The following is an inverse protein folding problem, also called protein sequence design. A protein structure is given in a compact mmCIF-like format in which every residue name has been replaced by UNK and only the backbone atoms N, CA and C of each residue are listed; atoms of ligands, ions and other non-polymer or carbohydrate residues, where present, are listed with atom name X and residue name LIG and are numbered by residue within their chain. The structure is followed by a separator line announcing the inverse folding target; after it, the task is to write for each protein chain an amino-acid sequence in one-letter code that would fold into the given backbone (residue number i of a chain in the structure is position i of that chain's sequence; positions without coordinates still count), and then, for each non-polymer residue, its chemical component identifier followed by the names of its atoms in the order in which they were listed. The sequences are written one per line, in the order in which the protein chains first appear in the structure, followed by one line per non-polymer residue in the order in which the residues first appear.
data_IF_293795728938
#
_entry.id   IF_293795728938
#
_cell.length_a   1.000
_cell.length_b   1.000
_cell.length_c   1.000
_cell.angle_alpha   90.00
_cell.angle_beta   90.00
_cell.angle_gamma   90.00
#
_symmetry.space_group_name_H-M   'P 1'
#
loop_
_entity.id
_entity.type
_entity.pdbx_description
1 polymer ?
#
# COMPACT_ATOMS: atom_id res chain seq x y z
N UNK A 1 25.62 6.48 6.22
CA UNK A 1 25.23 5.86 7.61
C UNK A 1 24.77 4.69 7.23
N UNK A 2 25.19 3.39 6.53
CA UNK A 2 24.60 2.56 6.08
C UNK A 2 24.53 1.25 7.73
N UNK A 3 23.51 2.28 8.51
CA UNK A 3 22.85 1.51 9.88
C UNK A 3 22.88 0.00 9.29
N UNK A 4 23.53 -1.00 9.84
CA UNK A 4 23.35 -2.60 9.54
C UNK A 4 22.51 -2.80 10.42
N UNK A 5 21.28 -2.76 10.14
CA UNK A 5 20.14 -3.60 10.87
C UNK A 5 20.58 -5.12 11.20
N UNK A 6 20.53 -5.26 12.37
CA UNK A 6 20.19 -6.58 12.95
C UNK A 6 18.87 -7.57 12.17
N UNK A 7 18.77 -7.82 11.15
CA UNK A 7 17.27 -8.36 10.05
C UNK A 7 17.08 -9.60 11.08
N UNK A 8 18.11 -10.76 11.58
CA UNK A 8 17.49 -12.02 12.23
C UNK A 8 16.76 -11.53 13.19
N UNK A 9 16.62 -10.43 14.28
CA UNK A 9 15.63 -9.78 14.85
C UNK A 9 14.13 -9.56 14.44
N UNK A 10 13.90 -8.86 12.97
CA UNK A 10 12.91 -8.63 12.39
C UNK A 10 12.26 -10.12 12.22
N UNK A 11 12.55 -11.26 12.24
CA UNK A 11 11.57 -12.47 12.38
C UNK A 11 10.78 -12.73 13.36
N UNK A 12 11.04 -12.05 14.62
CA UNK A 12 10.37 -11.89 16.18
C UNK A 12 9.34 -11.40 16.34
N UNK A 13 8.92 -10.14 15.06
CA UNK A 13 8.09 -9.19 15.30
C UNK A 13 6.54 -9.32 14.23
N UNK A 14 7.16 -10.98 13.69
CA UNK A 14 5.87 -11.45 12.42
C UNK A 14 4.97 -11.98 14.00
N UNK A 15 3.54 -11.70 13.47
CA UNK A 15 2.42 -11.96 14.38
C UNK A 15 1.33 -13.14 14.61
N UNK A 16 0.50 -13.05 15.56
CA UNK A 16 -0.78 -13.54 15.76
C UNK A 16 -1.70 -12.97 14.48
N UNK A 17 -3.11 -13.09 14.80
CA UNK A 17 -4.11 -12.48 14.15
C UNK A 17 -3.96 -10.95 14.14
N UNK A 18 -4.27 -9.67 12.67
CA UNK A 18 -3.88 -8.66 12.83
C UNK A 18 -4.98 -8.08 13.09
N UNK A 19 -4.98 -7.65 14.51
CA UNK A 19 -6.81 -7.25 14.95
C UNK A 19 -6.35 -5.73 14.66
N UNK A 20 -5.42 -4.68 14.77
CA UNK A 20 -4.93 -3.70 14.27
C UNK A 20 -5.36 -3.31 12.98
N UNK A 21 -5.23 -4.18 12.04
CA UNK A 21 -5.64 -4.34 10.96
C UNK A 21 -6.63 -4.06 11.06
N UNK A 22 -8.15 -5.07 11.30
CA UNK A 22 -9.50 -4.97 10.79
C UNK A 22 -9.92 -4.16 11.55
N UNK A 23 -9.27 -3.60 12.47
CA UNK A 23 -10.12 -2.27 13.21
C UNK A 23 -9.83 -1.07 11.98
N UNK A 24 -8.86 -0.95 11.40
CA UNK A 24 -8.64 -0.12 10.59
C UNK A 24 -9.16 -0.06 9.80
N UNK A 25 -9.23 -1.74 9.25
CA UNK A 25 -10.26 -1.62 7.85
C UNK A 25 -12.06 -0.82 8.36
N UNK A 26 -12.54 -1.13 9.62
CA UNK A 26 -13.54 -1.46 10.00
C UNK A 26 -13.71 0.34 10.17
N UNK A 27 -12.92 0.85 10.67
CA UNK A 27 -13.32 2.32 10.97
C UNK A 27 -12.67 3.30 9.60
N UNK A 28 -12.06 2.77 8.93
CA UNK A 28 -12.45 3.42 7.62
C UNK A 28 -13.20 2.95 6.98
N UNK A 29 -13.86 2.11 6.55
CA UNK A 29 -15.43 1.90 6.26
C UNK A 29 -16.51 2.86 6.39
N UNK A 30 -16.18 2.81 8.03
CA UNK A 30 -17.11 3.34 9.04
C UNK A 30 -17.04 4.66 8.83
N UNK A 31 -16.00 5.43 9.04
CA UNK A 31 -15.88 6.96 8.50
C UNK A 31 -16.35 7.06 6.94
N UNK A 32 -15.77 6.29 5.70
CA UNK A 32 -16.35 6.77 4.52
C UNK A 32 -17.66 6.43 4.47
N UNK A 33 -18.07 5.70 4.80
CA UNK A 33 -19.72 5.42 5.12
C UNK A 33 -20.50 6.34 5.42
N UNK A 34 -20.27 6.80 6.48
CA UNK A 34 -20.77 8.18 7.16
C UNK A 34 -21.02 9.14 6.64
N UNK A 35 -19.44 9.48 5.46
CA UNK A 35 -19.03 10.67 4.92
C UNK A 35 -20.31 10.44 3.64
N UNK A 36 -20.26 9.59 2.92
CA UNK A 36 -21.21 9.61 1.80
C UNK A 36 -22.62 9.45 2.47
N UNK A 37 -23.14 8.84 3.36
CA UNK A 37 -24.40 9.03 4.09
C UNK A 37 -24.94 10.81 4.25
N UNK A 38 -23.87 10.82 4.87
CA UNK A 38 -24.04 12.97 5.52
C UNK A 38 -24.25 13.39 3.94
N UNK A 39 -22.97 13.37 2.41
CA UNK A 39 -23.68 13.87 1.36
C UNK A 39 -24.85 13.33 0.84
N UNK A 40 -25.11 12.49 0.72
CA UNK A 40 -26.09 12.00 -0.02
C UNK A 40 -27.88 12.95 1.06
N UNK A 41 -27.54 12.96 2.26
CA UNK A 41 -28.71 14.19 2.67
C UNK A 41 -28.54 15.40 3.05
N UNK A 42 -27.34 15.56 1.87
CA UNK A 42 -26.96 16.90 2.43
C UNK A 42 -25.69 18.18 2.88
N UNK A 43 -25.78 17.58 4.40
CA UNK A 43 -24.74 17.89 5.44
C UNK A 43 -23.68 17.92 5.10
N UNK A 44 -23.16 17.15 4.06
CA UNK A 44 -21.56 16.96 3.54
C UNK A 44 -21.44 17.50 2.67
N UNK A 45 -20.74 18.62 2.07
CA UNK A 45 -21.01 18.94 0.53
C UNK A 45 -19.70 18.23 -0.33
N UNK A 46 -20.22 17.73 -1.44
CA UNK A 46 -19.08 17.05 -2.46
C UNK A 46 -17.72 16.98 -2.08
N UNK A 47 -17.12 18.31 -1.70
CA UNK A 47 -15.70 18.64 -1.91
C UNK A 47 -15.02 18.13 -0.34
N UNK A 48 -15.94 18.12 0.70
CA UNK A 48 -15.43 17.26 1.82
C UNK A 48 -15.05 16.11 1.94
N UNK A 49 -16.08 15.44 0.99
CA UNK A 49 -16.11 14.28 0.67
C UNK A 49 -15.27 13.37 0.27
N UNK A 50 -14.55 14.66 -0.63
CA UNK A 50 -13.11 13.95 -1.72
C UNK A 50 -12.01 13.88 -0.57
N UNK A 51 -12.02 14.95 0.26
CA UNK A 51 -11.13 14.82 1.53
C UNK A 51 -11.11 14.03 2.01
N UNK A 52 -12.55 13.23 2.84
CA UNK A 52 -12.35 12.51 3.61
C UNK A 52 -11.98 11.34 2.58
N UNK A 53 -12.75 11.02 1.55
CA UNK A 53 -12.49 9.93 1.11
C UNK A 53 -11.20 9.52 0.55
N UNK A 54 -10.34 10.86 0.20
CA UNK A 54 -9.18 10.53 -0.30
C UNK A 54 -8.32 10.02 0.94
N UNK A 55 -8.57 10.23 2.28
CA UNK A 55 -7.71 9.81 3.54
C UNK A 55 -8.13 8.72 3.76
N UNK A 56 -9.37 7.88 3.54
CA UNK A 56 -9.86 6.59 3.76
C UNK A 56 -9.24 5.87 2.66
N UNK A 57 -9.30 6.06 1.52
CA UNK A 57 -8.26 5.58 0.76
C UNK A 57 -6.95 5.16 0.48
N UNK A 58 -6.28 6.48 1.64
CA UNK A 58 -5.04 6.11 2.20
C UNK A 58 -4.76 5.31 3.03
N UNK A 59 -5.65 5.40 4.23
CA UNK A 59 -5.83 4.09 5.35
C UNK A 59 -6.25 2.67 4.43
N UNK A 60 -7.05 2.66 4.11
CA UNK A 60 -7.48 1.71 3.14
C UNK A 60 -6.20 0.71 2.17
N UNK A 61 -5.31 1.58 1.82
CA UNK A 61 -4.10 1.08 1.12
C UNK A 61 -2.95 0.16 2.46
N UNK A 62 -3.09 0.68 3.26
CA UNK A 62 -2.79 0.04 4.47
C UNK A 62 -2.92 -1.38 4.72
N UNK A 63 -4.34 -1.14 4.82
CA UNK A 63 -5.18 -2.61 5.29
C UNK A 63 -4.96 -3.52 3.70
N UNK A 64 -5.02 -3.22 2.86
CA UNK A 64 -4.66 -3.58 1.10
C UNK A 64 -3.17 -4.38 1.36
N UNK A 65 -2.59 -3.52 1.21
CA UNK A 65 -1.15 -3.77 1.53
C UNK A 65 -0.73 -4.84 2.29
N UNK A 66 -1.25 -5.35 3.86
CA UNK A 66 -1.44 -6.06 4.64
C UNK A 66 -1.88 -7.69 4.27
N UNK A 67 -2.96 -7.59 3.69
CA UNK A 67 -3.79 -8.38 2.87
C UNK A 67 -2.70 -8.54 2.05
N UNK A 68 -2.13 -8.37 0.79
CA UNK A 68 -1.10 -8.43 -0.13
C UNK A 68 -0.27 -8.88 0.30
N UNK A 69 0.69 -9.10 1.54
CA UNK A 69 1.39 -10.14 1.83
C UNK A 69 0.77 -10.74 3.12
N UNK A 70 0.06 -11.06 3.17
CA UNK A 70 -1.03 -12.13 3.98
C UNK A 70 -0.82 -11.88 5.39
N UNK A 71 -0.98 -10.42 5.44
CA UNK A 71 -0.32 -10.10 7.01
C UNK A 71 -1.77 -10.48 8.01
N UNK A 72 -2.62 -10.38 7.79
CA UNK A 72 -4.24 -10.47 8.48
C UNK A 72 -4.37 -11.58 9.44
N UNK A 73 -4.05 -13.29 8.74
CA UNK A 73 -4.26 -14.16 9.38
C UNK A 73 -3.26 -14.85 10.53
N UNK A 74 -2.13 -13.65 10.63
CA UNK A 74 -1.27 -14.08 11.23
C UNK A 74 -0.15 -14.77 10.36
N UNK A 75 0.47 -16.05 11.52
CA UNK A 75 1.00 -17.42 11.02
C UNK A 75 0.16 -18.16 9.89
N UNK A 76 -1.02 -18.06 9.90
CA UNK A 76 -1.69 -18.66 8.84
C UNK A 76 -1.55 -17.84 7.31
N UNK A 77 -1.17 -18.69 6.67
CA UNK A 77 -0.84 -18.12 5.17
C UNK A 77 -2.04 -17.98 4.29
N UNK A 78 -2.66 -16.49 3.63
CA UNK A 78 -3.37 -16.60 2.86
C UNK A 78 -4.82 -17.45 2.76
N UNK A 79 -5.17 -17.18 4.08
CA UNK A 79 -6.98 -17.58 3.49
C UNK A 79 -7.34 -16.88 3.29
N UNK A 80 -9.09 -17.71 2.95
CA UNK A 80 -9.97 -16.22 2.74
C UNK A 80 -10.34 -15.48 2.90
N UNK A 81 -10.39 -14.92 4.28
CA UNK A 81 -10.71 -13.91 4.84
C UNK A 81 -9.67 -12.89 4.57
N UNK A 82 -8.59 -12.97 4.70
CA UNK A 82 -7.40 -12.08 4.01
C UNK A 82 -7.53 -11.50 2.68
N UNK A 83 -8.42 -12.59 1.16
CA UNK A 83 -8.41 -12.18 0.42
C UNK A 83 -9.98 -11.25 0.68
N UNK A 84 -10.73 -11.58 1.13
CA UNK A 84 -12.24 -10.99 0.76
C UNK A 84 -11.74 -9.61 1.71
N UNK A 85 -10.89 -9.39 2.94
CA UNK A 85 -10.21 -8.21 3.20
C UNK A 85 -9.76 -7.38 2.22
N UNK A 86 -8.76 -7.93 1.30
CA UNK A 86 -7.97 -6.97 0.32
C UNK A 86 -9.08 -7.07 -0.47
N UNK A 87 -9.85 -7.61 -0.96
CA UNK A 87 -10.58 -7.17 -1.91
C UNK A 87 -11.58 -5.80 -1.85
N UNK A 88 -12.23 -6.21 -0.22
CA UNK A 88 -12.79 -4.89 0.08
C UNK A 88 -12.22 -3.67 0.60
N UNK A 89 -11.20 -3.77 0.21
CA UNK A 89 -9.70 -2.76 0.62
C UNK A 89 -9.44 -2.04 -0.96
N UNK A 90 -9.55 -3.29 -1.90
CA UNK A 90 -8.99 -2.70 -2.98
C UNK A 90 -10.65 -1.80 -3.71
N UNK A 91 -11.62 -2.09 -3.59
CA UNK A 91 -13.26 -0.98 -3.69
C UNK A 91 -12.97 0.47 -3.98
N UNK A 92 -12.05 0.65 -2.79
CA UNK A 92 -11.57 2.17 -2.37
C UNK A 92 -10.89 2.83 -3.67
N UNK A 93 -9.39 1.92 -4.61
CA UNK A 93 -8.94 2.00 -5.08
C UNK A 93 -9.59 1.94 -6.58
N UNK A 94 -11.22 1.34 -6.64
CA UNK A 94 -11.44 1.42 -7.89
C UNK A 94 -10.79 0.21 -8.79
N UNK A 95 -10.03 -0.76 -8.13
CA UNK A 95 -8.88 -1.71 -8.67
C UNK A 95 -8.70 -3.07 -7.87
N UNK A 96 -8.76 -3.78 -8.72
CA UNK A 96 -8.87 -5.21 -8.56
C UNK A 96 -7.50 -5.85 -7.20
N UNK A 97 -7.61 -6.62 -6.31
CA UNK A 97 -7.05 -6.87 -5.59
C UNK A 97 -5.80 -7.67 -5.65
N UNK A 98 -6.15 -9.13 -6.59
CA UNK A 98 -4.80 -9.93 -7.11
C UNK A 98 -4.27 -9.20 -7.94
N UNK A 99 -4.84 -8.17 -8.95
CA UNK A 99 -4.15 -7.07 -9.95
C UNK A 99 -3.56 -6.78 -8.83
N UNK A 100 -3.28 -5.59 -8.56
CA UNK A 100 -2.66 -4.85 -7.77
C UNK A 100 -1.66 -5.32 -6.40
N UNK A 101 -2.21 -6.76 -5.48
CA UNK A 101 -1.29 -7.68 -5.12
C UNK A 101 -0.15 -8.18 -6.13
N UNK A 102 -0.25 -8.31 -7.21
CA UNK A 102 0.79 -9.23 -8.22
C UNK A 102 1.33 -8.05 -8.48
N UNK A 103 1.17 -6.85 -9.23
CA UNK A 103 1.91 -5.25 -9.43
C UNK A 103 3.04 -5.20 -8.18
N UNK A 104 2.58 -5.17 -7.00
CA UNK A 104 3.18 -4.88 -5.60
C UNK A 104 4.39 -5.92 -5.56
N UNK A 105 3.92 -7.01 -5.76
CA UNK A 105 4.95 -8.22 -5.20
C UNK A 105 5.92 -8.07 -6.26
N UNK A 106 5.57 -7.99 -8.27
CA UNK A 106 6.70 -7.76 -8.36
C UNK A 106 7.78 -6.45 -8.22
N UNK A 107 7.12 -5.52 -7.94
CA UNK A 107 7.95 -4.68 -7.37
C UNK A 107 9.15 -5.12 -6.15
N UNK A 108 8.51 -5.23 -5.30
CA UNK A 108 9.21 -6.44 -4.11
C UNK A 108 10.54 -7.23 -4.40
N UNK A 109 10.45 -7.94 -5.88
CA UNK A 109 11.16 -8.54 -6.60
C UNK A 109 12.27 -8.10 -7.23
N UNK A 110 11.62 -6.79 -7.67
CA UNK A 110 12.64 -6.20 -9.13
C UNK A 110 12.92 -4.57 -8.80
N UNK A 111 13.42 -4.44 -7.01
CA UNK A 111 12.90 -2.92 -6.74
C UNK A 111 13.95 -2.07 -7.21
N UNK A 112 13.58 -1.39 -7.63
CA UNK A 112 14.43 -0.19 -8.36
C UNK A 112 15.02 -0.54 -9.32
N UNK A 113 14.34 -1.81 -10.19
CA UNK A 113 15.03 -1.93 -11.54
C UNK A 113 14.28 -1.55 -12.62
N UNK A 114 14.91 -0.48 -13.61
CA UNK A 114 14.31 0.07 -14.44
C UNK A 114 13.37 -0.73 -15.53
N UNK A 115 13.86 -1.73 -15.74
CA UNK A 115 13.06 -2.32 -16.78
C UNK A 115 11.75 -3.33 -16.09
N UNK A 116 11.74 -3.98 -15.27
CA UNK A 116 10.87 -4.50 -14.58
C UNK A 116 10.17 -4.51 -13.05
N UNK A 117 11.05 -3.21 -12.73
CA UNK A 117 10.37 -2.90 -11.90
C UNK A 117 8.92 -1.76 -12.01
N UNK A 118 7.62 -2.21 -11.42
CA UNK A 118 6.09 -0.99 -12.04
C UNK A 118 6.35 0.35 -11.52
N UNK A 119 6.89 0.52 -10.64
CA UNK A 119 7.05 1.76 -9.55
C UNK A 119 8.42 2.65 -9.75
N UNK A 120 8.95 2.08 -10.83
CA UNK A 120 10.52 2.72 -11.04
C UNK A 120 9.64 4.05 -12.43
N UNK A 121 8.79 3.71 -12.59
CA UNK A 121 7.50 4.88 -13.68
C UNK A 121 7.78 6.29 -12.34
N UNK A 122 7.88 6.33 -11.54
CA UNK A 122 7.78 7.68 -10.76
C UNK A 122 9.49 8.11 -10.50
N UNK A 123 10.55 6.95 -10.92
CA UNK A 123 12.21 7.73 -10.94
C UNK A 123 12.37 8.67 -11.59
N UNK A 124 12.37 9.72 -10.58
CA UNK A 124 12.90 11.06 -11.62
C UNK A 124 13.25 11.96 -10.67
N UNK A 125 13.84 12.85 -10.62
CA UNK A 125 14.31 14.36 -10.11
C UNK A 125 13.88 15.77 -10.74
N UNK A 126 12.95 15.45 -11.61
CA UNK A 126 12.19 16.53 -12.03
C UNK A 126 10.60 16.74 -11.21
N UNK A 127 10.42 17.79 -10.44
CA UNK A 127 9.05 17.88 -9.83
C UNK A 127 8.36 18.33 -10.49
N UNK A 128 7.84 18.52 -11.58
CA UNK A 128 6.72 18.77 -12.15
C UNK A 128 6.45 17.25 -13.11
N UNK A 129 7.41 16.61 -13.69
CA UNK A 129 7.53 15.06 -14.03
C UNK A 129 7.08 13.95 -13.19
N UNK A 130 7.55 14.53 -11.62
CA UNK A 130 7.33 13.32 -10.68
C UNK A 130 5.58 13.58 -10.43
N UNK A 131 5.72 15.07 -10.46
CA UNK A 131 3.64 14.91 -10.13
C UNK A 131 2.71 14.68 -11.42
N UNK A 132 3.25 14.57 -12.79
CA UNK A 132 2.40 13.91 -13.33
C UNK A 132 2.46 12.63 -13.73
N UNK A 133 3.87 11.80 -13.20
CA UNK A 133 3.79 10.60 -13.22
C UNK A 133 3.08 10.15 -11.87
N UNK A 134 3.09 10.66 -10.62
CA UNK A 134 2.35 10.33 -9.89
C UNK A 134 0.84 10.21 -10.46
N UNK A 135 0.29 11.42 -10.83
CA UNK A 135 -1.03 11.13 -11.53
C UNK A 135 -1.87 10.25 -12.48
N UNK A 136 -0.46 9.34 -12.86
CA UNK A 136 -0.89 8.78 -13.91
C UNK A 136 -0.20 7.56 -13.70
N UNK A 137 -0.14 7.19 -12.56
CA UNK A 137 0.53 5.62 -11.68
C UNK A 137 -0.41 4.67 -12.23
N UNK A 138 -1.64 5.27 -11.72
CA UNK A 138 -3.18 3.87 -12.65
C UNK A 138 -2.97 3.75 -13.68
N UNK A 139 -3.18 4.16 -14.34
CA UNK A 139 -3.37 3.50 -16.14
C UNK A 139 -1.65 3.13 -16.20
N UNK A 140 -0.74 3.72 -15.62
CA UNK A 140 0.36 2.89 -15.21
C UNK A 140 0.24 1.56 -15.28
N UNK A 141 -0.26 1.24 -13.88
CA UNK A 141 -0.46 0.00 -13.12
C UNK A 141 -1.41 -1.18 -13.93
N UNK A 142 -2.32 -0.02 -14.72
CA UNK A 142 -3.09 -1.21 -15.77
C UNK A 142 -2.41 -1.84 -16.59
N UNK A 143 -1.34 -0.85 -17.48
CA UNK A 143 -0.67 -1.03 -18.25
C UNK A 143 0.44 -2.36 -17.90
N UNK A 144 0.85 -2.60 -16.74
CA UNK A 144 1.96 -3.41 -16.22
C UNK A 144 1.29 -4.97 -15.95
N UNK A 145 0.05 -4.70 -15.47
CA UNK A 145 -0.99 -6.42 -15.09
C UNK A 145 -1.70 -6.56 -16.29
N UNK A 146 -1.72 -5.82 -17.25
CA UNK A 146 -2.44 -6.27 -18.60
C UNK A 146 -1.33 -6.64 -19.81
N UNK A 147 -0.29 -6.22 -19.73
CA UNK A 147 0.79 -6.87 -20.41
C UNK A 147 1.77 -6.79 -20.20
N UNK A 148 2.59 -6.12 -18.83
CA UNK A 148 4.42 -6.45 -18.63
C UNK A 148 4.49 -7.48 -17.61
N UNK A 149 3.17 -7.74 -16.76
CA UNK A 149 3.20 -8.77 -15.80
C UNK A 149 2.74 -10.34 -15.89
N UNK A 150 3.17 -11.79 -16.20
CA UNK A 150 2.79 -12.53 -16.04
C UNK A 150 1.68 -13.36 -14.95
N UNK A 151 0.58 -13.95 -15.14
CA UNK A 151 -0.45 -14.15 -14.42
C UNK A 151 -1.65 -15.27 -15.36
N UNK A 152 -1.72 -16.22 -14.98
CA UNK A 152 -3.13 -17.01 -15.03
C UNK A 152 -4.34 -16.14 -16.10
N UNK A 153 -4.68 -16.66 -17.25
CA UNK A 153 -5.75 -16.13 -17.44
C UNK A 153 -6.72 -16.05 -17.06
N UNK A 154 -7.42 -17.24 -16.18
CA UNK A 154 -8.44 -17.20 -15.38
C UNK A 154 -8.50 -16.43 -14.80
N UNK A 155 -6.96 -15.67 -14.05
CA UNK A 155 -7.21 -14.71 -13.02
C UNK A 155 -7.31 -12.95 -13.83
N UNK A 156 -6.46 -12.98 -14.66
CA UNK A 156 -6.94 -11.90 -16.06
C UNK A 156 -8.03 -11.81 -16.16
N UNK A 157 -8.99 -12.78 -16.33
CA UNK A 157 -10.56 -12.42 -16.89
C UNK A 157 -11.37 -11.81 -15.40
N UNK A 158 -10.93 -12.60 -14.38
CA UNK A 158 -12.03 -12.57 -13.30
C UNK A 158 -11.40 -10.77 -12.91
N UNK A 159 -10.28 -10.35 -12.65
CA UNK A 159 -9.51 -8.85 -12.58
C UNK A 159 -10.17 -7.94 -13.54
N UNK A 160 -10.01 -8.54 -14.79
CA UNK A 160 -11.15 -7.50 -15.85
C UNK A 160 -12.59 -7.40 -15.37
N UNK A 161 -13.36 -8.57 -15.11
CA UNK A 161 -14.80 -8.77 -14.59
C UNK A 161 -14.70 -7.42 -13.86
N UNK A 162 -14.25 -7.44 -12.71
CA UNK A 162 -14.25 -7.05 -11.67
C UNK A 162 -13.79 -5.62 -11.27
N UNK A 163 -13.07 -5.08 -12.04
CA UNK A 163 -12.35 -3.71 -12.77
C UNK A 163 -13.77 -2.91 -13.51
N UNK A 164 -14.24 -3.96 -14.83
CA UNK A 164 -15.29 -3.06 -15.43
C UNK A 164 -16.23 -3.01 -14.56
N UNK A 165 -16.68 -4.30 -13.88
CA UNK A 165 -17.92 -4.03 -13.03
C UNK A 165 -17.62 -2.57 -11.80
N UNK A 166 -16.69 -2.41 -11.35
CA UNK A 166 -16.45 -1.08 -10.40
C UNK A 166 -16.72 0.04 -11.05
N UNK A 167 -16.06 0.38 -12.50
CA UNK A 167 -16.13 1.08 -12.99
C UNK A 167 -17.34 1.72 -13.50
N UNK A 168 -18.05 0.52 -14.53
CA UNK A 168 -19.34 0.42 -15.14
C UNK A 168 -20.52 1.20 -13.59
N UNK A 169 -20.30 0.61 -12.99
CA UNK A 169 -21.41 0.94 -11.50
C UNK A 169 -21.08 2.14 -11.36
N UNK A 170 -19.46 2.77 -11.04
CA UNK A 170 -19.62 3.90 -10.51
C UNK A 170 -19.77 5.37 -11.99
N UNK A 171 -19.79 4.70 -12.84
CA UNK A 171 -20.09 5.85 -14.32
C UNK A 171 -21.81 5.46 -14.24
N UNK A 172 -22.18 4.46 -14.29
CA UNK A 172 -23.97 4.50 -14.09
C UNK A 172 -24.27 5.45 -13.26
N UNK A 173 -23.63 5.02 -11.81
CA UNK A 173 -24.76 5.86 -10.34
C UNK A 173 -24.29 7.37 -11.27
N UNK A 174 -23.80 7.91 -11.71
CA UNK A 174 -23.28 9.61 -12.14
C UNK A 174 -24.83 10.17 -12.64
N UNK A 175 -25.86 8.92 -13.45
CA UNK A 175 -26.98 9.61 -13.77
C UNK A 175 -28.14 9.17 -12.70
N UNK A 176 -27.85 8.80 -11.45
CA UNK A 176 -28.39 8.89 -9.97
C UNK A 176 -28.21 9.80 -8.68
N UNK A 177 -29.14 9.47 -7.76
CA UNK A 177 -29.25 10.63 -6.70
C UNK A 177 -27.94 10.12 -5.76
N UNK A 178 -27.31 9.37 -6.39
CA UNK A 178 -25.70 8.77 -6.08
C UNK A 178 -24.34 9.42 -7.08
N UNK A 179 -24.56 10.44 -7.29
CA UNK A 179 -23.62 10.96 -8.15
C UNK A 179 -22.27 11.52 -7.82
N UNK A 180 -22.44 12.44 -6.39
CA UNK A 180 -21.56 13.09 -6.01
C UNK A 180 -20.74 11.84 -5.22
N UNK A 181 -21.82 10.83 -4.12
CA UNK A 181 -20.97 9.87 -3.87
C UNK A 181 -20.14 9.16 -5.14
N UNK A 182 -20.25 8.76 -6.10
CA UNK A 182 -19.65 7.69 -6.88
C UNK A 182 -18.13 8.93 -7.39
N UNK A 183 -18.77 10.51 -8.07
CA UNK A 183 -17.72 11.20 -8.39
C UNK A 183 -16.16 11.15 -7.05
N UNK A 184 -17.03 11.91 -6.14
CA UNK A 184 -16.50 12.25 -5.30
C UNK A 184 -15.61 11.34 -4.16
N UNK A 185 -16.96 10.31 -3.79
CA UNK A 185 -16.39 9.20 -2.63
C UNK A 185 -15.99 8.20 -3.63
N UNK A 186 -15.55 7.63 -4.70
CA UNK A 186 -14.73 6.50 -5.61
C UNK A 186 -13.71 7.30 -6.10
N UNK A 187 -14.41 7.60 -7.68
CA UNK A 187 -13.65 8.16 -8.95
C UNK A 187 -12.28 8.89 -8.72
N UNK A 188 -12.83 10.01 -8.27
CA UNK A 188 -11.67 11.19 -8.49
C UNK A 188 -10.72 10.54 -6.73
N UNK A 189 -11.35 9.87 -5.61
CA UNK A 189 -10.25 9.81 -4.58
C UNK A 189 -9.16 8.80 -5.12
N UNK A 190 -9.84 7.75 -5.86
CA UNK A 190 -8.88 6.68 -6.47
C UNK A 190 -7.51 7.28 -6.66
N UNK A 191 -7.56 8.04 -7.87
CA UNK A 191 -6.65 8.82 -8.73
C UNK A 191 -5.79 9.38 -7.37
N UNK A 192 -6.39 10.32 -7.28
CA UNK A 192 -5.91 10.77 -5.86
C UNK A 192 -5.04 9.73 -5.26
N UNK A 193 -5.72 9.05 -4.27
CA UNK A 193 -4.98 8.35 -3.15
C UNK A 193 -3.98 7.54 -3.40
N UNK A 194 -4.20 7.19 -5.06
CA UNK A 194 -2.73 6.41 -5.65
C UNK A 194 -1.90 7.40 -5.84
N UNK A 195 -2.25 8.68 -6.31
CA UNK A 195 -1.17 9.25 -7.07
C UNK A 195 -0.03 9.94 -5.77
N UNK A 196 -0.94 10.08 -4.33
CA UNK A 196 -0.12 10.23 -2.79
C UNK A 196 0.48 8.91 -2.73
N UNK A 197 -0.04 8.00 -2.88
CA UNK A 197 0.50 6.61 -2.25
C UNK A 197 1.81 6.75 -3.35
N UNK A 198 1.93 6.47 -4.92
CA UNK A 198 3.01 6.37 -5.50
C UNK A 198 4.30 7.88 -5.06
N UNK A 199 4.03 8.67 -4.55
CA UNK A 199 4.91 10.04 -4.12
C UNK A 199 5.24 9.09 -2.64
N UNK A 200 4.51 9.01 -1.87
CA UNK A 200 4.97 8.68 -0.30
C UNK A 200 5.63 7.39 -0.20
N UNK A 201 5.27 6.08 -0.86
CA UNK A 201 5.71 4.89 -0.52
C UNK A 201 6.72 4.64 -2.10
N UNK A 202 6.49 4.88 -3.26
CA UNK A 202 7.20 4.20 -4.61
C UNK A 202 7.95 5.38 -4.61
N UNK A 203 7.90 6.58 -4.65
CA UNK A 203 9.23 7.44 -5.12
C UNK A 203 9.60 8.17 -4.08
N UNK A 204 9.02 8.64 -3.06
CA UNK A 204 10.18 8.59 -1.27
C UNK A 204 11.03 8.17 -0.58
N UNK A 205 10.91 6.56 -0.79
CA UNK A 205 11.68 5.88 -0.09
C UNK A 205 12.61 5.33 -1.03
N UNK A 206 12.86 5.38 -2.23
CA UNK A 206 13.06 4.46 -3.23
C UNK A 206 14.50 5.35 -3.72
N UNK A 207 14.04 7.39 -3.66
CA UNK A 207 15.06 7.94 -4.34
C UNK A 207 16.26 7.75 -3.53
N UNK A 208 17.21 7.96 -4.73
CA UNK A 208 17.57 8.38 -5.98
C UNK A 208 17.34 7.08 -7.45
N UNK A 209 16.63 5.96 -6.60
CA UNK A 209 16.31 4.75 -7.32
C UNK A 209 17.49 3.96 -7.93
N UNK A 210 18.60 3.62 -7.34
CA UNK A 210 19.82 3.59 -7.79
C UNK A 210 20.41 2.09 -7.04
N UNK A 211 19.53 2.11 -6.04
CA UNK A 211 19.94 0.91 -5.53
C UNK A 211 19.18 -0.53 -5.43
N UNK A 212 19.45 -1.24 -6.16
CA UNK A 212 18.65 -2.91 -6.39
C UNK A 212 19.35 -3.60 -4.67
N UNK A 213 19.93 -3.43 -4.63
CA UNK A 213 19.86 -4.23 -3.59
C UNK A 213 19.34 -4.84 -1.94
N UNK A 214 18.45 -6.01 -1.84
CA UNK A 214 17.24 -6.10 -0.91
C UNK A 214 17.67 -5.11 0.51
N UNK A 215 19.04 -4.90 0.86
CA UNK A 215 18.88 -4.33 2.07
C UNK A 215 19.32 -2.80 2.36
N UNK A 216 19.25 -2.49 1.26
CA UNK A 216 19.71 -0.47 1.06
C UNK A 216 18.95 -0.22 -0.57
N UNK A 217 18.18 -0.82 -0.84
CA UNK A 217 17.18 -0.20 -1.94
C UNK A 217 15.89 0.50 -1.49
N UNK A 218 15.91 0.84 0.04
CA UNK A 218 15.06 1.63 0.63
C UNK A 218 15.50 2.48 1.95
N UNK A 219 14.94 3.65 1.61
CA UNK A 219 15.33 4.43 2.87
C UNK A 219 14.25 4.01 3.90
N UNK A 220 14.50 4.50 5.13
CA UNK A 220 13.51 4.72 6.15
C UNK A 220 13.58 6.22 6.89
N UNK A 221 12.31 6.41 7.44
CA UNK A 221 12.43 8.26 7.89
C UNK A 221 11.94 7.58 9.60
N UNK A 222 12.53 7.14 10.05
CA UNK A 222 12.51 6.23 11.61
C UNK A 222 11.83 7.66 12.61
N UNK A 223 10.68 7.25 12.74
CA UNK A 223 9.93 8.53 13.53
C UNK A 223 8.42 8.16 14.86
N UNK A 224 8.21 7.55 15.70
CA UNK A 224 7.27 6.93 16.44
C UNK A 224 5.76 7.89 16.08
N UNK A 225 6.19 9.33 15.70
CA UNK A 225 5.09 10.50 15.20
C UNK A 225 4.55 9.94 14.07
N UNK A 226 5.55 10.18 13.19
CA UNK A 226 5.02 9.37 11.43
C UNK A 226 4.71 7.78 11.55
N UNK A 227 5.13 7.05 12.44
CA UNK A 227 4.41 5.90 12.18
C UNK A 227 3.13 6.01 13.00
N UNK A 228 2.70 6.90 13.64
CA UNK A 228 1.08 6.64 14.14
C UNK A 228 0.47 7.41 12.57
N UNK A 229 0.91 8.70 12.00
CA UNK A 229 -0.15 9.17 10.77
C UNK A 229 0.08 8.23 9.67
N UNK A 230 1.90 7.74 9.47
CA UNK A 230 1.88 7.09 7.99
C UNK A 230 1.32 5.53 8.23
N UNK A 231 1.02 5.01 9.33
CA UNK A 231 0.94 3.57 9.47
C UNK A 231 1.88 2.85 9.46
N UNK A 232 3.18 3.05 10.48
CA UNK A 232 4.18 1.88 9.89
C UNK A 232 4.95 1.97 8.67
N UNK A 233 4.30 2.81 7.56
CA UNK A 233 5.14 3.28 6.86
C UNK A 233 6.34 3.74 6.20
N UNK A 234 6.25 4.41 7.41
CA UNK A 234 7.79 5.83 7.37
C UNK A 234 9.31 4.87 7.58
N UNK A 235 9.01 3.44 7.84
CA UNK A 235 10.18 2.68 8.22
C UNK A 235 9.95 1.27 7.06
N UNK A 236 9.75 2.33 5.76
CA UNK A 236 9.70 1.16 4.53
C UNK A 236 10.55 0.41 3.98
N UNK A 237 11.89 0.53 4.47
CA UNK A 237 12.91 -0.46 4.18
C UNK A 237 12.87 -1.59 5.50
N UNK A 238 12.28 -1.88 6.75
CA UNK A 238 11.99 -3.31 7.33
C UNK A 238 10.70 -3.80 6.67
N UNK A 239 9.61 -2.56 5.96
CA UNK A 239 8.79 -3.61 5.34
C UNK A 239 9.49 -4.11 4.17
N UNK A 240 10.62 -3.80 3.41
CA UNK A 240 11.17 -4.44 2.43
C UNK A 240 11.95 -5.62 2.96
N UNK A 241 12.62 -5.84 4.11
CA UNK A 241 13.31 -6.65 4.81
C UNK A 241 12.80 -7.69 5.09
N UNK A 242 10.67 -7.60 5.64
CA UNK A 242 10.59 -8.57 5.99
C UNK A 242 8.66 -8.07 5.95
N UNK A 243 8.18 -8.24 4.77
CA UNK A 243 6.73 -7.18 4.37
C UNK A 243 5.56 -8.21 5.30
N UNK A 244 6.28 -9.63 6.10
CA UNK A 244 5.42 -10.04 6.87
C UNK A 244 4.87 -9.14 8.59
N UNK A 245 6.43 -8.48 8.85
CA UNK A 245 5.63 -7.91 9.82
C UNK A 245 5.15 -6.89 9.74
N UNK A 246 3.60 -7.00 10.23
CA UNK A 246 2.38 -5.99 10.34
C UNK A 246 2.66 -4.87 10.73
N UNK A 247 2.12 -3.67 9.69
CA UNK A 247 2.44 -2.23 9.86
C UNK A 247 2.71 -1.31 11.58
N UNK A 248 1.73 -1.73 12.06
CA UNK A 248 1.77 -1.31 13.58
C UNK A 248 3.42 -2.03 14.37
N UNK A 249 3.97 -2.80 13.84
CA UNK A 249 5.04 -3.42 14.45
C UNK A 249 5.86 -2.92 14.07
N UNK A 250 6.24 -2.72 12.94
CA UNK A 250 7.49 -1.81 11.72
C UNK A 250 8.44 -1.10 12.55
N UNK A 251 7.73 0.38 13.17
CA UNK A 251 8.66 0.81 14.25
C UNK A 251 9.68 0.22 15.10
N UNK A 252 8.59 -0.55 15.85
CA UNK A 252 9.36 -1.32 16.78
C UNK A 252 10.33 -1.92 16.56
N UNK A 253 10.07 -2.79 15.21
CA UNK A 253 11.65 -3.64 14.66
C UNK A 253 12.52 -3.40 14.16
N UNK A 254 11.87 -1.54 13.93
CA UNK A 254 12.99 -0.62 13.22
C UNK A 254 14.09 -0.48 14.53
N UNK A 255 13.11 0.14 15.77
CA UNK A 255 14.03 0.31 17.02
C UNK A 255 14.86 -0.99 16.96
N UNK A 256 14.53 -1.82 17.75
CA UNK A 256 15.35 -3.21 17.94
C UNK A 256 16.53 -4.09 16.84
N UNK A 257 16.11 -3.53 15.54
CA UNK A 257 17.17 -3.79 14.69
C UNK A 257 18.46 -3.37 14.49
N UNK A 258 18.43 -1.64 14.98
CA UNK A 258 19.11 -0.99 15.10
C UNK A 258 19.83 -0.09 16.47
N UNK A 259 19.59 -1.67 17.71
CA UNK A 259 19.94 -1.04 18.72
C UNK A 259 21.26 -1.78 18.98
N UNK A 260 21.68 -0.91 19.51
CA UNK A 260 23.12 -1.40 19.51
C UNK A 260 23.37 -2.71 20.34
N UNK A 261 24.38 -3.84 19.74
CA UNK A 261 24.40 -5.01 19.55
C UNK A 261 25.35 -4.93 21.33
N UNK A 262 24.65 -6.21 21.91
CA UNK A 262 25.15 -6.57 22.95
C UNK A 262 27.19 -6.42 23.13
N UNK A 263 28.09 -6.31 23.69
CA UNK A 263 28.99 -6.62 23.81
C UNK A 263 29.68 -8.12 23.34
N UNK A 264 28.28 -9.06 24.07
CA UNK A 264 28.37 -10.76 23.97
C UNK A 264 27.95 -11.19 22.86
N UNK A 265 27.43 -9.84 21.71
CA UNK A 265 26.90 -10.68 20.77
C UNK A 265 27.71 -10.37 19.09
N UNK A 266 28.40 -9.51 19.70
CA UNK A 266 29.60 -9.15 18.81
C UNK A 266 30.40 -10.33 18.67
N UNK A 267 30.74 -10.72 19.55
CA UNK A 267 31.81 -12.32 19.78
C UNK A 267 31.66 -13.47 18.27
N UNK A 268 30.26 -13.48 18.73
CA UNK A 268 29.48 -14.76 17.29
C UNK A 268 29.35 -14.39 16.33
N UNK A 269 29.45 -12.93 15.56
CA UNK A 269 29.70 -12.38 14.31
C UNK A 269 30.63 -12.16 13.72
N UNK A 270 31.84 -12.50 14.43
CA UNK A 270 32.84 -12.61 14.08
C UNK A 270 33.55 -14.35 13.38
N UNK A 271 33.03 -15.22 14.20
CA UNK A 271 33.37 -16.25 14.20
C UNK A 271 31.81 -17.39 13.14
N UNK A 272 31.54 -16.63 12.21
CA UNK A 272 30.37 -17.09 11.42
C UNK A 272 30.83 -16.50 9.80
#
# INVERSE_FOLDING_TARGET
MTNQMNIRVLRSYVGGFAWPTLALAVGTWSVFGAACYATLVGVLPPLALLLVATVCNLYSFTVFHEAAHENIEGKGRGGWLTAAIGAVAGVMFMAPFAAVRRIHLTHHQHTNDPANDPDHWVATKNPVMLLLRCATIYPRYLYCYLVKIDRPRTELMKEIVILLGLWITAVAALSTPWADVSLYGFMMPSFLGMGFTAFFLDWLPHHPHQETSPVSNTRNFPSRFLSVILVGHNVHGVHHLNPRIPFYRCQRAYDAATAPLAPSDRQTLKSA
#
